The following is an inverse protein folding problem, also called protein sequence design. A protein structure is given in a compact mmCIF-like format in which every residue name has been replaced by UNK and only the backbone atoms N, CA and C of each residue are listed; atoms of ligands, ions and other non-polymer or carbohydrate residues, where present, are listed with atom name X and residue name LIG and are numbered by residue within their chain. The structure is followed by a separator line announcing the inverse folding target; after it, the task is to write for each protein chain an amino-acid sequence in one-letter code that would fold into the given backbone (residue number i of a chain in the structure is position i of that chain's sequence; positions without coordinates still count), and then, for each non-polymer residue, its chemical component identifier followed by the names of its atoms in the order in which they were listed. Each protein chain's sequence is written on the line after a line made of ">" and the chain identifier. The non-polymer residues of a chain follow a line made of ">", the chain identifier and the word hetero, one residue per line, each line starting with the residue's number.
data_IF_014547494587
#
_entry.id   IF_014547494587
#
_cell.length_a   1.000
_cell.length_b   1.000
_cell.length_c   1.000
_cell.angle_alpha   90.00
_cell.angle_beta   90.00
_cell.angle_gamma   90.00
#
_symmetry.space_group_name_H-M   'P 1'
#
loop_
_entity.id
_entity.type
_entity.pdbx_description
1 polymer ?
#
# COMPACT_ATOMS: atom_id res chain seq x y z
N UNK A 1 44.88 -18.95 66.30
CA UNK A 1 45.84 -17.51 66.06
C UNK A 1 43.84 -16.55 65.45
N UNK A 2 43.02 -16.34 66.54
CA UNK A 2 42.14 -15.52 65.90
C UNK A 2 42.36 -14.21 65.68
N UNK A 3 41.80 -13.94 64.54
CA UNK A 3 41.76 -12.98 63.59
C UNK A 3 41.01 -11.56 64.41
N UNK A 4 41.78 -10.52 65.01
CA UNK A 4 41.18 -9.65 65.71
C UNK A 4 40.50 -8.71 65.15
N UNK A 5 40.76 -8.44 63.65
CA UNK A 5 39.65 -8.25 62.45
C UNK A 5 38.35 -8.74 62.45
N UNK A 6 38.16 -9.87 62.87
CA UNK A 6 37.09 -10.39 62.94
C UNK A 6 35.72 -9.83 63.00
N UNK A 7 34.85 -8.44 62.20
CA UNK A 7 33.90 -7.78 62.57
C UNK A 7 32.98 -8.99 62.84
N UNK A 8 32.06 -8.70 64.00
CA UNK A 8 31.10 -9.60 63.99
C UNK A 8 29.89 -9.26 63.09
N UNK A 9 29.36 -10.22 62.65
CA UNK A 9 28.34 -9.97 61.65
C UNK A 9 27.53 -9.32 62.26
N UNK A 10 26.72 -8.10 61.45
CA UNK A 10 26.05 -7.14 62.12
C UNK A 10 24.88 -7.97 61.89
N UNK A 11 23.77 -8.44 62.45
CA UNK A 11 22.62 -9.15 62.39
C UNK A 11 21.65 -7.57 62.30
N UNK A 12 21.07 -7.44 60.57
CA UNK A 12 20.37 -6.50 60.43
C UNK A 12 19.03 -7.23 60.16
N UNK A 13 18.12 -6.97 61.11
CA UNK A 13 16.63 -7.35 61.27
C UNK A 13 16.05 -7.11 59.98
N UNK A 14 16.18 -8.63 59.29
CA UNK A 14 15.18 -8.61 58.06
C UNK A 14 13.80 -8.59 58.04
N UNK A 15 13.17 -8.88 59.36
CA UNK A 15 12.08 -8.59 59.73
C UNK A 15 11.47 -7.22 59.21
N UNK A 16 12.27 -6.06 59.43
CA UNK A 16 12.39 -4.53 59.33
C UNK A 16 11.95 -4.17 57.70
N UNK A 17 13.21 -4.39 56.47
CA UNK A 17 13.46 -4.63 55.59
C UNK A 17 12.21 -5.33 54.58
N UNK A 18 11.57 -6.45 55.36
CA UNK A 18 10.44 -7.39 54.37
C UNK A 18 9.78 -6.06 54.75
N UNK A 19 8.94 -6.21 55.89
CA UNK A 19 7.81 -4.92 55.81
C UNK A 19 7.73 -3.51 54.71
N UNK A 20 9.11 -3.07 54.53
CA UNK A 20 8.97 -1.84 53.83
C UNK A 20 8.88 -2.72 52.35
N UNK A 21 9.33 -3.80 52.08
CA UNK A 21 9.15 -4.36 51.03
C UNK A 21 7.99 -4.59 50.37
N UNK A 22 7.31 -4.85 50.76
CA UNK A 22 5.68 -4.91 51.34
C UNK A 22 4.66 -4.18 51.13
N UNK A 23 5.20 -2.71 51.92
CA UNK A 23 4.53 -1.82 51.36
C UNK A 23 4.53 -0.83 50.10
N UNK A 24 6.20 -1.28 49.57
CA UNK A 24 6.22 -1.22 48.05
C UNK A 24 5.49 -1.68 47.07
N UNK A 25 5.71 -2.62 47.20
CA UNK A 25 4.65 -3.63 46.19
C UNK A 25 3.40 -3.57 46.77
N UNK A 26 2.66 -3.10 47.90
CA UNK A 26 1.32 -2.50 47.97
C UNK A 26 1.05 -1.39 47.16
N UNK A 27 1.79 -0.66 47.58
CA UNK A 27 1.85 0.75 46.74
C UNK A 27 2.06 0.89 45.32
N UNK A 28 3.03 0.03 44.92
CA UNK A 28 3.03 -0.03 43.16
C UNK A 28 1.61 -0.87 42.85
N UNK A 29 1.48 -1.62 43.34
CA UNK A 29 0.06 -2.29 42.95
C UNK A 29 -1.29 -1.27 43.10
N UNK A 30 -1.38 -0.74 43.90
CA UNK A 30 -2.61 0.71 44.11
C UNK A 30 -2.26 1.47 43.01
N UNK A 31 -0.46 1.99 42.65
CA UNK A 31 -0.76 2.40 41.45
C UNK A 31 -1.53 2.04 39.81
N UNK A 32 -0.93 0.98 40.14
CA UNK A 32 -1.03 0.06 38.45
C UNK A 32 -2.64 -0.79 38.43
N UNK A 33 -3.25 -0.44 39.50
CA UNK A 33 -5.04 -0.50 39.55
C UNK A 33 -5.91 0.64 39.18
N UNK A 34 -5.05 1.71 39.52
CA UNK A 34 -5.32 2.97 39.61
C UNK A 34 -5.50 3.65 37.95
N UNK A 35 -4.15 3.27 37.50
CA UNK A 35 -3.80 3.72 35.93
C UNK A 35 -4.68 2.55 34.77
N UNK A 36 -4.51 1.67 35.45
CA UNK A 36 -5.58 0.40 35.08
C UNK A 36 -7.11 1.12 34.80
N UNK A 37 -7.44 0.95 35.92
CA UNK A 37 -9.17 2.18 35.98
C UNK A 37 -9.42 3.00 35.47
N UNK A 38 -8.57 3.98 35.51
CA UNK A 38 -8.76 5.39 35.02
C UNK A 38 -9.15 4.96 33.38
N UNK A 39 -8.00 4.27 32.81
CA UNK A 39 -7.90 4.65 31.45
C UNK A 39 -9.56 3.86 30.95
N UNK A 40 -9.69 2.75 31.61
CA UNK A 40 -11.40 1.93 31.47
C UNK A 40 -12.74 3.08 31.87
N UNK A 41 -12.30 4.02 33.12
CA UNK A 41 -13.33 4.96 33.42
C UNK A 41 -13.14 6.01 32.08
N UNK A 42 -12.07 6.38 31.65
CA UNK A 42 -11.91 7.17 30.74
C UNK A 42 -12.42 7.04 29.18
N UNK A 43 -12.26 5.28 29.14
CA UNK A 43 -12.92 5.00 27.69
C UNK A 43 -14.60 5.20 27.59
N UNK A 44 -15.05 4.33 29.42
CA UNK A 44 -16.56 4.55 28.92
C UNK A 44 -17.01 6.25 29.25
N UNK A 45 -16.38 6.84 29.49
CA UNK A 45 -16.73 8.20 29.44
C UNK A 45 -16.99 8.66 28.00
N UNK A 46 -16.02 8.63 27.56
CA UNK A 46 -15.88 8.88 26.03
C UNK A 46 -16.85 8.07 25.47
N UNK A 47 -17.09 6.94 25.64
CA UNK A 47 -18.35 6.37 24.55
C UNK A 47 -19.29 6.51 25.21
N UNK A 48 -19.88 7.15 26.41
CA UNK A 48 -20.73 7.53 27.02
C UNK A 48 -21.83 8.40 25.87
N UNK A 49 -23.23 8.16 25.31
CA UNK A 49 -23.85 8.96 24.99
C UNK A 49 -23.46 8.61 23.05
N UNK A 50 -22.50 7.95 22.91
CA UNK A 50 -22.00 8.26 21.86
C UNK A 50 -23.18 8.25 20.37
N UNK A 51 -23.86 7.87 20.36
CA UNK A 51 -25.03 8.01 19.23
C UNK A 51 -25.45 9.27 19.27
N UNK A 52 -25.43 9.93 20.05
CA UNK A 52 -26.23 10.97 20.24
C UNK A 52 -25.48 12.51 19.97
N UNK A 53 -24.15 12.22 20.04
CA UNK A 53 -23.31 13.33 19.87
C UNK A 53 -23.11 13.22 17.90
N UNK A 54 -22.90 15.23 17.34
CA UNK A 54 -22.29 15.43 16.38
C UNK A 54 -21.69 14.68 15.63
N UNK A 55 -21.44 14.01 14.46
CA UNK A 55 -20.20 13.24 13.95
C UNK A 55 -19.01 13.99 13.70
N UNK A 56 -18.97 15.25 14.45
CA UNK A 56 -17.41 16.02 14.85
C UNK A 56 -16.97 15.87 15.57
N UNK A 57 -18.02 15.86 16.38
CA UNK A 57 -17.20 15.30 18.15
C UNK A 57 -17.24 14.56 18.06
N UNK A 58 -17.96 13.03 17.56
CA UNK A 58 -17.49 11.57 17.42
C UNK A 58 -16.36 11.50 16.82
N UNK A 59 -15.87 12.08 15.64
CA UNK A 59 -14.20 12.06 15.25
C UNK A 59 -13.30 12.69 15.97
N UNK A 60 -13.58 13.68 16.92
CA UNK A 60 -12.37 14.27 17.86
C UNK A 60 -12.53 12.99 18.88
N UNK A 61 -13.26 12.41 19.64
CA UNK A 61 -13.73 11.64 20.78
C UNK A 61 -13.08 10.53 20.25
N UNK A 62 -13.13 10.46 18.63
CA UNK A 62 -12.41 8.77 18.41
C UNK A 62 -11.09 9.13 18.58
N UNK A 63 -10.24 10.42 18.07
CA UNK A 63 -9.17 10.59 18.59
C UNK A 63 -8.63 10.54 19.93
N UNK A 64 -9.22 10.91 20.95
CA UNK A 64 -8.74 10.64 21.90
C UNK A 64 -8.94 8.99 22.34
N UNK A 65 -9.95 8.70 21.80
CA UNK A 65 -9.94 6.94 22.28
C UNK A 65 -8.52 6.05 21.74
N UNK A 66 -8.12 6.50 20.29
CA UNK A 66 -7.28 5.72 19.94
C UNK A 66 -5.76 5.95 21.17
N UNK A 67 -5.75 6.94 21.33
CA UNK A 67 -4.68 7.60 22.55
C UNK A 67 -4.68 6.30 23.95
N UNK A 68 -5.76 5.32 24.18
CA UNK A 68 -5.85 4.91 25.14
C UNK A 68 -5.88 3.66 24.38
N UNK A 69 -4.59 3.21 24.14
CA UNK A 69 -4.31 1.74 24.23
C UNK A 69 -3.85 0.82 25.24
N UNK A 70 -4.70 -0.07 25.68
CA UNK A 70 -5.16 -1.18 24.10
C UNK A 70 -6.73 -1.13 24.15
N UNK A 71 -6.95 -0.28 25.09
CA UNK A 71 -8.35 -0.50 25.20
C UNK A 71 -9.28 -0.10 24.12
N UNK A 72 -8.89 1.12 23.05
CA UNK A 72 -9.50 2.11 21.91
C UNK A 72 -9.78 1.27 21.19
N UNK A 73 -9.16 0.33 20.47
CA UNK A 73 -8.99 -0.75 19.51
C UNK A 73 -10.23 -1.33 18.85
N UNK A 74 -10.62 -1.74 20.01
CA UNK A 74 -11.79 -2.72 20.24
C UNK A 74 -13.59 -1.41 19.85
N UNK A 75 -13.35 -0.41 20.32
CA UNK A 75 -13.96 0.76 20.20
C UNK A 75 -13.85 0.99 18.67
N UNK A 76 -12.68 1.48 18.26
CA UNK A 76 -12.57 1.96 16.69
C UNK A 76 -12.78 0.66 15.29
N UNK A 77 -12.05 -0.15 16.16
CA UNK A 77 -13.24 -1.65 15.08
C UNK A 77 -14.83 -1.44 14.71
N UNK A 78 -15.58 -1.57 16.44
CA UNK A 78 -16.82 -0.83 16.19
C UNK A 78 -17.54 0.32 15.57
N UNK A 79 -17.09 1.30 15.35
CA UNK A 79 -16.92 2.41 14.67
C UNK A 79 -17.14 2.21 13.20
N UNK A 80 -15.93 1.24 12.68
CA UNK A 80 -15.82 0.74 10.98
C UNK A 80 -17.51 0.51 10.66
N UNK A 81 -18.50 0.24 11.30
CA UNK A 81 -19.84 0.15 11.30
C UNK A 81 -20.55 0.85 11.35
N UNK A 82 -20.13 2.22 11.65
CA UNK A 82 -20.96 3.22 12.54
C UNK A 82 -21.80 3.93 11.00
N UNK A 83 -23.20 4.49 10.68
CA UNK A 83 -24.11 4.72 9.96
C UNK A 83 -23.16 6.68 9.48
N UNK A 84 -22.66 6.77 10.13
CA UNK A 84 -21.97 7.98 9.83
C UNK A 84 -20.72 7.57 9.13
N UNK A 85 -20.42 7.90 7.26
CA UNK A 85 -19.62 7.55 6.93
C UNK A 85 -17.88 8.18 7.09
N UNK A 86 -18.19 9.82 7.50
CA UNK A 86 -16.89 10.39 8.29
C UNK A 86 -16.48 9.75 9.32
N UNK A 87 -17.25 9.13 10.11
CA UNK A 87 -16.91 8.13 11.56
C UNK A 87 -16.34 7.22 11.87
N UNK A 88 -16.73 6.44 10.93
CA UNK A 88 -15.85 5.40 10.15
C UNK A 88 -14.83 5.19 9.47
N UNK A 89 -14.74 6.00 8.80
CA UNK A 89 -13.42 6.97 8.00
C UNK A 89 -12.31 7.12 8.77
N UNK A 90 -12.78 8.18 9.80
CA UNK A 90 -11.88 8.46 10.63
C UNK A 90 -11.43 7.22 11.57
N UNK A 91 -12.30 6.40 11.96
CA UNK A 91 -12.07 5.10 12.54
C UNK A 91 -10.48 4.35 11.78
N UNK A 92 -10.79 3.78 10.60
CA UNK A 92 -10.24 3.49 9.49
C UNK A 92 -8.50 4.13 9.61
N UNK A 93 -8.66 5.51 9.36
CA UNK A 93 -7.80 6.01 8.90
C UNK A 93 -6.62 6.04 10.89
N UNK A 94 -7.41 6.04 11.80
CA UNK A 94 -6.81 5.94 13.15
C UNK A 94 -6.21 4.11 13.44
N UNK A 95 -6.99 3.12 12.80
CA UNK A 95 -6.90 2.53 12.95
C UNK A 95 -5.60 1.90 12.01
N UNK A 96 -5.43 2.27 10.90
CA UNK A 96 -4.08 2.69 10.09
C UNK A 96 -2.84 3.28 10.68
N UNK A 97 -3.22 4.23 11.60
CA UNK A 97 -1.84 4.83 12.10
C UNK A 97 -1.75 4.66 13.61
N UNK A 98 -2.49 3.43 13.83
CA UNK A 98 -1.63 2.77 15.03
C UNK A 98 -1.02 1.48 15.04
N UNK A 99 -1.52 0.85 13.32
CA UNK A 99 -0.64 0.09 12.65
C UNK A 99 0.92 -0.05 12.60
N UNK A 100 1.18 1.67 12.14
CA UNK A 100 1.83 1.98 11.79
C UNK A 100 2.44 2.69 13.29
N UNK A 101 2.35 2.79 13.66
CA UNK A 101 2.79 3.05 15.27
C UNK A 101 3.21 2.01 15.86
N UNK A 102 2.88 0.67 15.65
CA UNK A 102 3.19 -0.33 16.72
C UNK A 102 4.81 -0.61 16.08
N UNK A 103 5.18 -0.45 14.26
CA UNK A 103 6.05 -0.48 13.96
C UNK A 103 7.23 -0.44 15.37
N UNK A 104 7.10 0.87 15.98
CA UNK A 104 8.01 1.42 16.83
C UNK A 104 8.63 0.21 18.26
N UNK A 105 7.87 -1.10 18.54
CA UNK A 105 7.32 -0.95 19.61
C UNK A 105 8.42 -2.43 19.52
N UNK A 106 8.48 -3.10 20.71
CA UNK A 106 9.22 -4.34 20.62
C UNK A 106 8.23 -5.09 20.00
N UNK A 107 8.43 -6.64 19.29
CA UNK A 107 8.34 -7.45 18.67
C UNK A 107 7.01 -8.34 19.56
N UNK A 108 6.88 -8.70 20.87
CA UNK A 108 5.91 -8.98 21.73
C UNK A 108 4.59 -8.15 21.70
N UNK A 109 5.41 -6.72 22.04
CA UNK A 109 4.30 -5.89 22.57
C UNK A 109 3.66 -5.24 20.87
N UNK A 110 3.80 -5.32 19.81
CA UNK A 110 3.53 -4.92 18.50
C UNK A 110 2.36 -6.52 18.11
N UNK A 111 2.67 -7.27 18.96
CA UNK A 111 2.37 -8.77 17.91
C UNK A 111 0.83 -8.91 18.95
N UNK A 112 1.16 -8.47 20.48
CA UNK A 112 0.11 -8.52 20.97
C UNK A 112 -1.37 -7.89 20.44
N UNK A 113 -0.72 -6.47 19.77
CA UNK A 113 -1.45 -5.07 19.68
C UNK A 113 -2.42 -5.84 18.25
N UNK A 114 -1.35 -6.71 17.10
CA UNK A 114 -1.99 -7.03 15.82
C UNK A 114 -2.73 -8.38 15.89
N UNK A 115 -2.86 -8.98 17.08
CA UNK A 115 -3.54 -9.88 17.93
C UNK A 115 -4.96 -9.30 18.16
N UNK A 116 -5.04 -8.48 18.78
CA UNK A 116 -6.31 -8.17 19.39
C UNK A 116 -6.92 -7.14 18.60
N UNK A 117 -6.56 -6.56 17.37
CA UNK A 117 -6.81 -6.09 15.84
C UNK A 117 -7.98 -7.04 15.24
N UNK A 118 -7.10 -8.22 15.03
CA UNK A 118 -7.23 -9.19 14.45
C UNK A 118 -8.64 -9.99 14.91
N UNK A 119 -8.59 -10.10 16.14
CA UNK A 119 -9.92 -10.83 17.07
C UNK A 119 -11.16 -9.94 16.96
N UNK A 120 -10.94 -8.46 17.36
CA UNK A 120 -11.98 -7.32 17.42
C UNK A 120 -12.55 -7.45 16.05
N UNK A 121 -11.88 -7.67 14.55
CA UNK A 121 -11.86 -7.58 13.57
C UNK A 121 -12.74 -9.01 13.28
N UNK A 122 -12.49 -9.81 13.64
CA UNK A 122 -13.56 -10.73 13.60
C UNK A 122 -14.40 -10.73 14.48
N UNK A 123 -14.55 -10.28 15.75
CA UNK A 123 -15.46 -9.97 16.55
C UNK A 123 -16.75 -9.44 16.26
N UNK A 124 -16.23 -7.93 14.91
CA UNK A 124 -17.33 -7.46 14.47
C UNK A 124 -17.89 -7.93 12.77
N UNK A 125 -17.06 -9.04 12.39
CA UNK A 125 -17.31 -9.59 10.76
C UNK A 125 -17.94 -10.88 11.22
N UNK A 126 -17.57 -11.28 12.30
CA UNK A 126 -18.65 -12.73 12.00
C UNK A 126 -19.41 -13.44 12.41
N UNK A 127 -19.84 -13.79 11.58
CA UNK A 127 -20.55 -15.05 11.29
C UNK A 127 -21.09 -16.07 12.36
N UNK A 128 -20.83 -15.78 13.18
CA UNK A 128 -21.44 -17.04 14.30
C UNK A 128 -22.80 -15.63 15.07
N UNK A 129 -23.96 -15.50 14.16
CA UNK A 129 -25.17 -14.65 14.13
C UNK A 129 -25.87 -15.54 14.97
N UNK A 130 -25.67 -16.88 15.79
CA UNK A 130 -26.63 -17.51 16.28
C UNK A 130 -25.90 -17.09 17.97
N UNK A 131 -24.58 -16.48 18.36
CA UNK A 131 -24.04 -16.23 19.83
C UNK A 131 -24.64 -14.97 20.24
N UNK A 132 -24.77 -13.59 19.16
CA UNK A 132 -24.93 -12.30 19.40
C UNK A 132 -26.21 -11.78 19.11
N UNK A 133 -26.84 -12.69 19.60
CA UNK A 133 -28.56 -11.94 19.95
C UNK A 133 -28.65 -11.05 20.49
N UNK A 134 -27.91 -10.45 21.51
CA UNK A 134 -27.56 -9.04 22.34
C UNK A 134 -26.50 -8.35 22.54
N UNK A 135 -25.87 -8.53 21.35
CA UNK A 135 -24.90 -7.48 20.49
C UNK A 135 -25.81 -6.70 19.45
N UNK A 136 -25.76 -5.38 19.69
CA UNK A 136 -26.36 -3.72 19.18
C UNK A 136 -25.59 -4.30 17.78
N UNK A 137 -26.45 -4.74 16.08
CA UNK A 137 -26.17 -5.05 15.44
C UNK A 137 -25.55 -4.25 14.29
N UNK A 138 -24.40 -3.71 14.67
CA UNK A 138 -23.89 -3.28 13.81
C UNK A 138 -22.35 -3.82 12.86
N UNK A 139 -22.93 -4.22 12.18
CA UNK A 139 -22.07 -5.28 10.73
C UNK A 139 -21.58 -4.12 10.27
N UNK A 140 -20.31 -4.64 9.38
CA UNK A 140 -20.01 -3.55 8.74
C UNK A 140 -20.20 -3.78 7.37
N UNK A 141 -20.68 -2.41 7.07
CA UNK A 141 -21.23 -2.51 5.34
C UNK A 141 -20.15 -3.11 4.45
N UNK A 142 -21.26 -3.97 3.86
CA UNK A 142 -20.18 -4.20 2.26
C UNK A 142 -19.07 -3.19 1.63
N UNK A 143 -19.72 -2.05 1.62
CA UNK A 143 -18.96 -1.05 0.97
C UNK A 143 -18.02 -0.52 1.44
N UNK A 144 -16.88 -1.21 2.40
CA UNK A 144 -16.01 -1.12 3.79
C UNK A 144 -15.14 -2.55 3.90
N UNK A 145 -15.61 -3.71 3.21
CA UNK A 145 -15.08 -4.66 2.83
C UNK A 145 -13.75 -4.67 2.42
N UNK A 146 -13.59 -3.19 1.92
CA UNK A 146 -11.89 -2.97 0.95
C UNK A 146 -11.01 -2.41 2.63
N UNK A 147 -11.71 -1.48 3.49
CA UNK A 147 -11.08 -1.09 4.55
C UNK A 147 -10.42 -2.49 5.90
N UNK A 148 -11.22 -3.12 5.72
CA UNK A 148 -10.81 -4.52 6.61
C UNK A 148 -9.75 -5.18 5.34
N UNK A 149 -10.13 -5.68 4.56
CA UNK A 149 -9.10 -6.68 3.89
C UNK A 149 -7.39 -5.56 3.54
N UNK A 150 -7.08 -3.95 3.69
CA UNK A 150 -6.49 -3.50 4.05
C UNK A 150 -5.20 -3.46 5.30
N UNK A 151 -6.65 -3.79 6.17
CA UNK A 151 -5.80 -3.53 7.85
C UNK A 151 -5.68 -5.60 8.09
N UNK A 152 -6.29 -6.23 7.56
CA UNK A 152 -6.07 -7.59 7.55
C UNK A 152 -4.53 -7.89 6.86
N UNK A 153 -4.26 -7.15 5.90
CA UNK A 153 -3.40 -7.80 4.39
C UNK A 153 -2.21 -7.08 5.43
N UNK A 154 -2.31 -5.76 6.15
CA UNK A 154 -1.09 -5.26 6.80
C UNK A 154 -0.79 -5.92 8.08
N UNK A 155 -1.61 -6.64 8.56
CA UNK A 155 -1.42 -7.17 10.12
C UNK A 155 -0.51 -8.85 9.47
N UNK A 156 -1.17 -9.15 8.62
CA UNK A 156 -0.50 -10.53 8.04
C UNK A 156 0.62 -10.07 7.79
N UNK A 157 1.42 -8.90 7.13
CA UNK A 157 2.72 -9.03 6.40
C UNK A 157 3.85 -8.37 7.99
N UNK A 158 3.16 -7.86 8.86
CA UNK A 158 4.15 -7.80 10.25
C UNK A 158 4.23 -8.80 10.87
N UNK A 159 3.12 -9.81 11.20
CA UNK A 159 3.14 -11.25 11.39
C UNK A 159 3.35 -11.89 11.21
N UNK A 160 3.82 -12.20 9.88
CA UNK A 160 4.00 -13.69 9.27
C UNK A 160 5.40 -14.07 9.90
N UNK A 161 6.45 -13.45 9.53
CA UNK A 161 7.54 -13.90 10.20
C UNK A 161 8.03 -14.08 11.71
N UNK A 162 6.81 -13.39 12.42
CA UNK A 162 6.90 -13.82 13.87
C UNK A 162 6.65 -15.31 14.69
N UNK A 163 7.53 -15.19 15.33
CA UNK A 163 7.70 -17.18 15.79
C UNK A 163 6.92 -16.71 17.37
N UNK A 164 6.29 -15.59 17.45
CA UNK A 164 5.92 -16.01 18.70
C UNK A 164 4.12 -16.55 18.77
N UNK A 165 3.85 -16.38 20.26
CA UNK A 165 2.32 -17.19 20.48
C UNK A 165 1.34 -16.22 19.46
N UNK A 166 1.90 -14.89 19.82
CA UNK A 166 0.63 -13.69 19.68
C UNK A 166 0.32 -13.60 18.05
N UNK A 167 1.79 -13.27 17.64
CA UNK A 167 1.91 -13.39 15.89
C UNK A 167 1.33 -14.25 15.15
N UNK A 168 1.55 -15.39 15.40
CA UNK A 168 0.87 -16.89 15.25
C UNK A 168 -0.65 -16.53 15.40
N UNK A 169 -0.95 -16.12 16.18
CA UNK A 169 -2.48 -15.93 16.68
C UNK A 169 -2.96 -14.96 15.40
N UNK A 170 -2.76 -13.77 15.62
CA UNK A 170 -2.61 -12.89 14.88
C UNK A 170 -2.70 -12.93 13.31
N UNK A 171 -1.57 -13.60 12.90
CA UNK A 171 -1.91 -14.14 11.25
C UNK A 171 -2.44 -15.25 11.09
N UNK A 172 -3.04 -16.21 11.77
CA UNK A 172 -3.80 -17.26 11.43
C UNK A 172 -5.52 -16.45 11.46
N UNK A 173 -5.59 -15.85 12.64
CA UNK A 173 -6.97 -14.81 12.37
C UNK A 173 -7.31 -14.05 11.81
N UNK A 174 -6.26 -12.85 11.39
CA UNK A 174 -6.52 -12.02 9.67
C UNK A 174 -7.02 -13.40 8.79
N UNK A 175 -5.25 -14.43 8.51
CA UNK A 175 -5.84 -14.83 7.23
C UNK A 175 -7.45 -15.65 7.19
N UNK A 176 -7.44 -16.53 8.38
CA UNK A 176 -9.03 -16.52 8.13
C UNK A 176 -9.69 -16.03 7.93
N UNK A 177 -9.96 -14.50 8.31
CA UNK A 177 -11.20 -13.65 8.03
C UNK A 177 -11.17 -12.99 6.86
N UNK A 178 -9.67 -12.77 6.32
CA UNK A 178 -9.84 -12.25 4.71
C UNK A 178 -10.00 -13.69 3.94
N UNK A 179 -10.01 -14.95 4.06
CA UNK A 179 -10.20 -15.91 3.11
C UNK A 179 -12.14 -16.03 3.58
N UNK A 180 -12.63 -15.79 4.36
CA UNK A 180 -14.40 -15.65 4.75
C UNK A 180 -14.52 -14.34 3.85
N UNK A 181 -13.84 -13.21 3.66
CA UNK A 181 -14.32 -11.96 2.99
C UNK A 181 -14.21 -12.01 1.67
N UNK A 182 -12.98 -13.14 1.45
CA UNK A 182 -12.68 -13.15 -0.19
C UNK A 182 -13.33 -14.30 -0.89
N UNK A 183 -13.98 -15.39 -0.25
CA UNK A 183 -14.77 -16.75 -0.55
C UNK A 183 -16.21 -15.30 -1.15
N UNK A 184 -16.72 -15.27 -1.81
CA UNK A 184 -18.09 -15.32 -2.46
C UNK A 184 -19.51 -16.12 -1.45
N UNK A 185 -19.60 -16.01 -0.25
CA UNK A 185 -20.60 -16.29 0.52
C UNK A 185 -21.51 -16.24 -0.09
N UNK A 186 -22.03 -17.77 -0.65
CA UNK A 186 -22.93 -18.27 -1.42
C UNK A 186 -24.21 -17.79 -0.20
N UNK A 187 -24.29 -17.19 0.08
CA UNK A 187 -25.45 -16.44 0.53
C UNK A 187 -26.78 -17.54 0.15
N UNK A 188 -27.28 -18.26 1.26
CA UNK A 188 -27.96 -18.84 0.96
C UNK A 188 -29.16 -18.44 0.28
N UNK A 189 -29.61 -18.13 -0.78
CA UNK A 189 -30.78 -16.89 -1.55
C UNK A 189 -32.04 -17.97 -0.77
N UNK A 190 -32.55 -17.21 -0.03
CA UNK A 190 -33.78 -18.11 1.39
C UNK A 190 -34.98 -18.25 0.08
N UNK A 191 -35.60 -19.21 0.36
CA UNK A 191 -36.62 -19.42 -0.34
C UNK A 191 -37.33 -17.96 -1.07
N UNK A 192 -37.31 -17.98 -2.38
CA UNK A 192 -37.79 -16.61 -2.84
C UNK A 192 -39.57 -17.00 -2.68
N UNK A 193 -39.97 -16.40 -1.66
CA UNK A 193 -41.57 -15.97 -1.39
C UNK A 193 -41.83 -14.88 -2.90
N UNK A 194 -42.78 -15.97 -4.25
CA UNK A 194 -43.04 -15.08 -5.03
C UNK A 194 -43.65 -13.63 -4.94
N UNK A 195 -42.86 -12.97 -5.75
CA UNK A 195 -43.50 -11.38 -6.14
C UNK A 195 -42.54 -11.38 -8.01
N UNK A 196 -43.66 -11.26 -8.49
CA UNK A 196 -43.39 -10.43 -10.46
C UNK A 196 -41.61 -10.29 -10.52
N UNK A 197 -41.55 -10.97 -12.27
CA UNK A 197 -40.56 -10.88 -13.09
C UNK A 197 -40.39 -9.17 -13.17
N UNK A 198 -39.24 -8.80 -12.64
CA UNK A 198 -38.42 -8.06 -13.54
C UNK A 198 -38.13 -8.51 -15.47
N UNK A 199 -37.74 -8.33 -16.36
CA UNK A 199 -37.38 -9.03 -17.31
C UNK A 199 -35.67 -8.97 -17.29
N UNK A 200 -35.05 -9.49 -16.68
CA UNK A 200 -33.45 -9.56 -16.86
C UNK A 200 -33.25 -9.64 -18.61
N UNK A 201 -32.34 -8.48 -19.00
CA UNK A 201 -32.08 -8.52 -20.26
C UNK A 201 -30.97 -9.55 -20.39
N UNK A 202 -31.25 -10.78 -20.72
CA UNK A 202 -30.11 -11.67 -21.45
C UNK A 202 -29.16 -10.84 -22.86
N UNK A 203 -27.65 -10.48 -22.49
CA UNK A 203 -26.82 -10.33 -23.40
C UNK A 203 -26.72 -11.64 -24.04
N UNK A 204 -26.77 -11.42 -25.29
CA UNK A 204 -27.31 -12.91 -25.84
C UNK A 204 -26.37 -11.86 -27.25
N UNK A 205 -24.93 -12.23 -27.17
CA UNK A 205 -23.91 -12.42 -28.04
C UNK A 205 -23.97 -13.07 -29.03
N UNK A 206 -24.57 -12.56 -30.50
CA UNK A 206 -25.33 -13.28 -31.69
C UNK A 206 -23.90 -12.17 -32.22
N UNK A 207 -22.89 -13.02 -33.06
CA UNK A 207 -21.20 -12.03 -34.04
C UNK A 207 -22.68 -11.45 -35.31
N UNK A 208 -22.76 -9.88 -35.18
CA UNK A 208 -22.69 -9.18 -36.26
C UNK A 208 -22.29 -9.52 -37.97
N UNK A 209 -23.17 -9.61 -38.70
CA UNK A 209 -22.80 -9.94 -40.26
C UNK A 209 -22.10 -9.41 -41.22
N UNK A 210 -21.25 -8.94 -41.42
CA UNK A 210 -20.08 -8.61 -42.32
C UNK A 210 -20.97 -7.76 -43.35
N UNK A 211 -21.19 -6.64 -43.77
CA UNK A 211 -21.08 -5.74 -45.03
C UNK A 211 -20.18 -5.21 -45.52
N UNK A 212 -20.29 -5.10 -47.17
CA UNK A 212 -18.82 -4.90 -47.76
C UNK A 212 -19.35 -3.20 -48.26
N UNK A 213 -17.73 -2.89 -48.31
CA UNK A 213 -17.17 -1.89 -48.88
C UNK A 213 -17.81 -0.89 -50.35
N UNK A 214 -17.71 0.16 -50.68
CA UNK A 214 -18.20 1.21 -51.24
C UNK A 214 -17.18 2.04 -51.37
N UNK A 215 -16.21 2.06 -52.51
CA UNK A 215 -15.19 2.82 -52.94
C UNK A 215 -15.84 4.28 -53.49
N UNK A 216 -15.15 5.33 -53.13
CA UNK A 216 -14.93 6.99 -54.00
C UNK A 216 -14.66 7.25 -53.50
N UNK A 217 -13.10 7.90 -53.81
CA UNK A 217 -12.90 8.88 -55.13
C UNK A 217 -13.46 10.27 -55.27
N UNK A 218 -12.80 11.28 -54.80
CA UNK A 218 -12.01 12.49 -55.63
C UNK A 218 -11.47 13.53 -55.11
N UNK A 219 -10.46 13.91 -55.56
CA UNK A 219 -9.47 15.44 -55.80
C UNK A 219 -10.24 16.54 -55.28
N UNK A 220 -9.75 17.83 -54.83
CA UNK A 220 -9.48 18.58 -55.86
C UNK A 220 -8.40 19.47 -55.58
N UNK A 221 -7.52 20.20 -55.72
CA UNK A 221 -6.44 21.29 -55.88
C UNK A 221 -7.11 22.80 -55.16
N UNK A 222 -6.30 23.38 -54.42
CA UNK A 222 -6.11 25.05 -54.80
C UNK A 222 -5.13 25.43 -53.72
N UNK A 223 -3.53 25.83 -54.04
CA UNK A 223 -2.87 26.56 -53.79
C UNK A 223 -3.60 27.81 -54.59
N UNK A 224 -3.06 29.25 -54.50
CA UNK A 224 -1.68 29.50 -54.41
C UNK A 224 -2.15 30.61 -53.79
N UNK A 225 -0.24 31.41 -53.04
CA UNK A 225 0.42 32.76 -53.08
C UNK A 225 -0.35 33.44 -52.20
N UNK A 226 0.60 34.55 -51.55
CA UNK A 226 1.36 35.37 -51.34
C UNK A 226 1.88 36.62 -50.35
N UNK A 227 3.12 37.18 -50.14
CA UNK A 227 3.39 37.93 -49.25
C UNK A 227 3.83 37.51 -47.91
N UNK A 228 5.22 38.18 -47.78
CA UNK A 228 6.02 38.71 -47.62
C UNK A 228 5.71 39.88 -46.97
N UNK A 229 6.53 39.86 -45.78
CA UNK A 229 7.11 41.29 -45.77
C UNK A 229 8.38 40.60 -43.62
N UNK A 230 9.03 42.22 -44.01
CA UNK A 230 10.85 41.98 -43.61
C UNK A 230 10.11 43.23 -42.47
N UNK A 231 11.20 42.82 -41.15
CA UNK A 231 11.64 44.57 -40.69
C UNK A 231 11.93 43.47 -39.07
N UNK A 232 13.20 43.22 -38.49
CA UNK A 232 14.16 44.48 -38.28
C UNK A 232 13.94 45.30 -36.85
N UNK A 233 14.93 45.01 -35.99
CA UNK A 233 15.46 46.24 -35.51
C UNK A 233 15.58 46.54 -33.70
N UNK A 234 16.84 46.47 -33.13
CA UNK A 234 17.05 46.90 -31.86
C UNK A 234 16.73 46.29 -30.49
N UNK A 235 17.18 45.97 -30.00
CA UNK A 235 18.65 46.43 -28.97
C UNK A 235 17.47 47.46 -27.58
N UNK A 236 17.41 47.22 -26.77
CA UNK A 236 17.71 47.67 -25.76
C UNK A 236 18.41 47.34 -24.25
N UNK A 237 18.91 47.28 -23.31
CA UNK A 237 19.80 47.47 -22.59
C UNK A 237 18.42 48.32 -21.52
N UNK A 238 18.48 48.12 -20.39
CA UNK A 238 18.53 48.89 -19.19
C UNK A 238 18.85 48.12 -17.82
N UNK A 239 19.65 49.37 -17.48
CA UNK A 239 20.46 49.07 -16.45
C UNK A 239 19.62 49.14 -14.90
N UNK A 240 20.60 48.62 -13.95
CA UNK A 240 20.13 48.35 -11.95
C UNK A 240 19.42 49.16 -11.64
N UNK A 241 18.29 48.91 -11.14
CA UNK A 241 17.82 50.39 -9.83
C UNK A 241 18.48 50.14 -8.60
N UNK A 242 18.68 51.42 -8.29
CA UNK A 242 20.02 51.95 -7.19
C UNK A 242 18.91 51.84 -5.84
N UNK A 243 20.24 51.18 -4.96
CA UNK A 243 19.95 51.46 -3.21
C UNK A 243 19.63 52.62 -2.58
N UNK A 244 18.38 52.11 -1.50
CA UNK A 244 17.91 53.03 -0.77
C UNK A 244 18.24 52.23 0.74
N UNK A 245 19.27 53.35 1.26
CA UNK A 245 19.30 52.92 2.77
C UNK A 245 18.43 53.96 3.87
N UNK A 246 18.14 52.69 4.96
CA UNK A 246 17.06 53.87 5.66
C UNK A 246 16.62 52.64 6.78
N UNK A 247 17.51 52.88 7.79
CA UNK A 247 17.32 52.47 9.16
C UNK A 247 15.86 52.75 10.07
N UNK A 248 15.50 51.11 10.40
CA UNK A 248 15.19 51.68 12.02
C UNK A 248 15.29 50.09 13.01
N UNK A 249 15.97 50.04 14.24
CA UNK A 249 16.32 49.30 14.92
C UNK A 249 15.23 48.55 15.00
N UNK A 250 15.65 46.80 15.18
CA UNK A 250 14.40 45.76 15.63
C UNK A 250 15.52 45.10 16.50
N UNK A 251 14.73 44.95 18.08
CA UNK A 251 16.12 43.86 19.24
C UNK A 251 16.30 42.69 18.22
N UNK A 252 17.44 41.93 18.76
CA UNK A 252 18.08 41.00 18.17
C UNK A 252 17.74 39.76 18.74
N UNK A 253 16.96 38.71 19.20
CA UNK A 253 17.07 37.54 20.21
C UNK A 253 17.66 36.42 19.53
N UNK A 254 18.58 36.21 20.02
CA UNK A 254 19.39 35.12 19.68
C UNK A 254 18.37 33.59 19.67
N UNK A 255 18.24 33.02 18.67
CA UNK A 255 17.61 32.03 18.17
C UNK A 255 18.14 30.77 17.40
N UNK A 256 18.77 29.95 18.10
CA UNK A 256 19.48 28.73 17.76
C UNK A 256 19.11 28.23 16.15
N UNK A 257 20.05 27.75 15.06
CA UNK A 257 20.41 27.17 13.88
C UNK A 257 19.04 26.37 14.24
N UNK A 258 17.66 26.46 13.71
CA UNK A 258 17.51 24.61 13.39
C UNK A 258 17.57 23.99 12.02
N UNK A 259 18.20 23.47 11.86
CA UNK A 259 18.81 21.90 11.04
C UNK A 259 17.34 21.80 10.36
N UNK A 260 17.23 22.61 9.43
CA UNK A 260 16.09 22.04 8.43
C UNK A 260 17.02 20.84 7.17
N UNK A 261 16.19 19.70 7.94
CA UNK A 261 16.27 18.03 7.58
C UNK A 261 15.34 17.52 6.71
N UNK A 262 15.92 18.04 5.13
CA UNK A 262 14.49 18.26 4.09
C UNK A 262 14.79 16.31 3.68
N UNK A 263 13.55 15.51 4.58
CA UNK A 263 13.63 14.77 4.05
C UNK A 263 13.24 14.18 2.94
N UNK A 264 13.71 13.80 1.62
CA UNK A 264 13.13 13.23 0.68
C UNK A 264 12.50 12.24 0.77
N UNK A 265 10.78 12.02 0.81
CA UNK A 265 10.45 10.81 1.02
C UNK A 265 10.41 10.27 -0.79
N UNK A 266 11.55 9.10 -1.04
CA UNK A 266 11.46 8.35 -1.75
C UNK A 266 10.61 7.41 -1.54
N UNK A 267 8.89 7.88 -2.00
CA UNK A 267 7.80 6.98 -2.67
C UNK A 267 8.50 5.81 -3.51
N UNK A 268 8.63 5.05 -1.95
CA UNK A 268 8.95 3.29 -3.07
C UNK A 268 7.74 2.87 -3.29
N UNK A 269 7.58 2.80 -4.56
CA UNK A 269 5.79 1.84 -5.16
C UNK A 269 6.58 0.21 -4.65
N UNK A 270 5.79 -0.05 -3.70
CA UNK A 270 6.02 -1.47 -3.16
C UNK A 270 4.87 -2.08 -3.94
N UNK A 271 4.92 -3.00 -4.18
CA UNK A 271 4.50 -4.21 -5.55
C UNK A 271 3.76 -5.40 -4.18
N UNK A 272 2.74 -4.79 -3.57
CA UNK A 272 2.26 -5.91 -2.74
C UNK A 272 1.33 -6.78 -3.27
N UNK A 273 2.17 -7.89 -3.39
CA UNK A 273 1.80 -9.28 -4.11
C UNK A 273 1.39 -10.06 -2.75
N UNK A 274 0.07 -11.05 -3.12
CA UNK A 274 -0.38 -11.92 -1.60
C UNK A 274 0.98 -13.41 -1.78
N UNK A 275 1.20 -12.80 -0.87
CA UNK A 275 2.51 -14.00 -0.43
C UNK A 275 1.90 -14.89 0.39
N UNK A 276 1.99 -16.00 0.41
CA UNK A 276 1.78 -17.21 1.46
C UNK A 276 0.54 -18.21 1.64
N UNK A 277 -0.05 -18.64 0.72
CA UNK A 277 -0.82 -20.24 1.45
C UNK A 277 -0.03 -21.07 0.20
N UNK A 278 1.25 -20.89 -0.13
CA UNK A 278 1.76 -22.03 -0.74
C UNK A 278 2.88 -22.94 -0.44
N UNK A 279 3.14 -22.97 0.58
CA UNK A 279 4.58 -23.90 1.24
C UNK A 279 4.28 -24.32 1.76
N UNK A 280 3.28 -25.65 1.51
CA UNK A 280 2.97 -27.04 2.30
C UNK A 280 1.80 -28.24 1.47
N UNK A 281 1.73 -27.84 0.53
CA UNK A 281 1.26 -29.33 -0.56
C UNK A 281 2.01 -28.76 -1.55
N UNK A 282 2.71 -30.05 -1.56
CA UNK A 282 3.46 -30.41 -2.70
C UNK A 282 3.59 -29.87 -4.09
N UNK A 283 4.57 -29.52 -4.50
CA UNK A 283 5.08 -29.87 -5.89
C UNK A 283 5.09 -28.44 -7.10
N UNK A 284 4.12 -27.38 -6.16
CA UNK A 284 4.15 -25.94 -7.15
C UNK A 284 4.76 -24.80 -6.93
N UNK A 285 5.20 -24.62 -8.11
CA UNK A 285 6.32 -23.16 -7.56
C UNK A 285 5.60 -21.81 -7.26
N UNK A 286 5.76 -21.17 -6.25
CA UNK A 286 4.57 -20.02 -5.86
C UNK A 286 4.71 -19.17 -7.00
N UNK A 287 5.23 -19.05 -7.77
CA UNK A 287 4.89 -18.38 -9.67
C UNK A 287 4.47 -19.03 -10.48
N UNK A 288 3.92 -19.68 -10.59
CA UNK A 288 3.17 -20.70 -11.36
C UNK A 288 1.63 -20.10 -11.71
N UNK A 289 1.16 -19.01 -11.41
CA UNK A 289 0.14 -18.15 -11.18
C UNK A 289 0.48 -16.95 -11.56
N UNK A 290 1.94 -16.03 -11.51
CA UNK A 290 1.96 -15.39 -11.76
C UNK A 290 2.38 -14.92 -12.99
N UNK A 291 2.40 -13.72 -13.87
CA UNK A 291 2.71 -13.55 -15.47
C UNK A 291 4.38 -13.42 -14.97
N UNK A 292 4.76 -13.82 -16.47
CA UNK A 292 6.42 -13.53 -16.88
C UNK A 292 6.80 -12.36 -15.94
N UNK A 293 5.97 -10.96 -16.48
CA UNK A 293 6.68 -10.08 -15.85
C UNK A 293 6.91 -9.68 -14.46
N UNK A 294 5.98 -9.68 -14.07
CA UNK A 294 5.37 -10.35 -12.39
C UNK A 294 6.64 -11.09 -11.89
N UNK A 295 6.97 -12.40 -12.25
CA UNK A 295 8.32 -13.51 -12.01
C UNK A 295 9.00 -12.53 -12.13
N UNK A 296 9.71 -12.05 -13.42
CA UNK A 296 10.89 -10.98 -13.39
C UNK A 296 11.43 -10.23 -12.29
N UNK A 297 10.38 -9.33 -12.03
CA UNK A 297 10.87 -8.21 -10.99
C UNK A 297 10.72 -8.95 -9.50
N UNK A 298 10.58 -9.99 -9.05
CA UNK A 298 11.00 -10.90 -8.25
C UNK A 298 12.61 -11.30 -8.23
N UNK A 299 13.33 -11.48 -9.20
CA UNK A 299 14.79 -11.69 -9.32
C UNK A 299 15.91 -10.93 -8.92
N UNK A 300 15.17 -9.37 -8.39
CA UNK A 300 15.89 -8.51 -7.64
C UNK A 300 15.57 -8.24 -5.86
N UNK A 301 14.56 -9.07 -5.90
CA UNK A 301 13.98 -9.59 -4.50
C UNK A 301 14.73 -9.30 -3.55
N UNK A 302 14.92 -9.07 -2.27
CA UNK A 302 15.90 -8.68 -1.25
C UNK A 302 16.00 -9.98 -0.46
N UNK A 303 14.87 -10.65 -0.28
CA UNK A 303 15.26 -12.21 -0.20
C UNK A 303 15.45 -13.46 -0.70
N UNK A 304 16.36 -14.23 -0.71
CA UNK A 304 17.13 -14.94 -0.96
C UNK A 304 16.17 -15.81 -2.16
N UNK A 305 15.37 -16.38 -1.18
CA UNK A 305 14.93 -18.15 -1.52
C UNK A 305 13.20 -17.57 -2.39
N UNK A 306 13.10 -16.24 -2.20
CA UNK A 306 12.11 -15.40 -3.40
C UNK A 306 12.81 -15.40 -4.86
N UNK A 307 14.25 -14.71 -4.69
CA UNK A 307 14.99 -14.67 -6.14
C UNK A 307 15.33 -15.94 -6.58
N UNK A 308 15.79 -17.06 -5.79
CA UNK A 308 15.76 -18.48 -6.04
C UNK A 308 14.66 -19.14 -6.98
N UNK A 309 13.89 -19.24 -6.37
CA UNK A 309 12.09 -19.25 -6.60
C UNK A 309 11.96 -18.77 -7.96
N UNK A 310 11.94 -17.70 -8.25
CA UNK A 310 11.91 -16.26 -9.42
C UNK A 310 12.44 -17.30 -10.59
N UNK A 311 13.61 -17.19 -10.41
CA UNK A 311 14.89 -17.90 -11.36
C UNK A 311 14.64 -18.79 -11.63
N UNK A 312 14.49 -20.29 -10.75
CA UNK A 312 13.96 -21.59 -11.32
C UNK A 312 12.84 -21.31 -12.26
N UNK A 313 11.60 -20.62 -11.91
CA UNK A 313 10.28 -20.71 -12.23
C UNK A 313 10.44 -19.80 -14.04
N UNK A 314 11.28 -18.94 -14.25
CA UNK A 314 11.67 -18.63 -15.44
C UNK A 314 12.93 -19.49 -15.90
N UNK A 315 13.54 -20.39 -15.61
CA UNK A 315 14.04 -21.80 -16.27
C UNK A 315 13.02 -22.59 -16.85
N UNK A 316 12.13 -22.50 -16.00
CA UNK A 316 10.82 -23.53 -16.31
C UNK A 316 9.98 -23.28 -17.52
N UNK A 317 9.94 -21.88 -17.73
CA UNK A 317 9.45 -21.15 -18.38
C UNK A 317 9.83 -20.84 -19.93
N UNK A 318 11.73 -21.54 -20.31
CA UNK A 318 12.07 -21.67 -21.12
C UNK A 318 12.76 -20.28 -21.27
N UNK A 319 13.22 -19.87 -20.06
CA UNK A 319 14.11 -18.62 -20.25
C UNK A 319 15.81 -19.40 -20.23
N UNK A 320 16.97 -19.36 -21.06
CA UNK A 320 18.29 -20.01 -20.91
C UNK A 320 18.84 -18.17 -20.09
N UNK A 321 20.49 -18.93 -19.85
CA UNK A 321 20.66 -18.18 -18.92
C UNK A 321 21.38 -16.26 -19.72
N UNK A 322 21.37 -16.14 -21.11
CA UNK A 322 21.45 -14.70 -21.35
C UNK A 322 20.15 -14.05 -21.24
N UNK A 323 18.77 -14.65 -21.22
CA UNK A 323 17.29 -14.45 -20.98
C UNK A 323 17.05 -13.85 -19.58
N UNK A 324 17.85 -14.77 -19.15
CA UNK A 324 17.79 -14.66 -17.04
C UNK A 324 18.68 -13.15 -17.02
N UNK A 325 19.93 -12.85 -17.42
CA UNK A 325 20.44 -12.38 -16.91
C UNK A 325 20.15 -10.52 -18.20
N UNK A 326 19.46 -10.68 -19.36
CA UNK A 326 18.49 -9.34 -19.40
C UNK A 326 16.97 -9.25 -18.69
N UNK A 327 16.81 -9.97 -18.11
CA UNK A 327 15.58 -10.18 -16.93
C UNK A 327 16.00 -9.30 -15.65
N UNK A 328 17.17 -9.82 -15.35
CA UNK A 328 17.51 -9.54 -14.24
C UNK A 328 17.82 -7.88 -13.94
N UNK A 329 18.96 -7.47 -15.57
CA UNK A 329 19.19 -6.11 -15.65
C UNK A 329 17.58 -5.25 -15.69
N UNK A 330 16.52 -5.79 -16.08
CA UNK A 330 15.53 -5.51 -16.78
C UNK A 330 14.83 -5.00 -15.52
N UNK A 331 14.36 -6.13 -13.84
CA UNK A 331 13.97 -5.60 -12.84
C UNK A 331 14.89 -4.86 -11.91
N UNK A 332 15.71 -4.38 -12.47
CA UNK A 332 17.01 -3.67 -11.30
C UNK A 332 16.40 -2.52 -11.23
N UNK A 333 16.57 -2.26 -9.91
CA UNK A 333 16.35 -1.11 -9.04
C UNK A 333 16.77 0.43 -9.81
N UNK A 334 18.12 0.37 -10.63
CA UNK A 334 18.62 1.94 -10.59
C UNK A 334 18.31 1.65 -12.07
N UNK A 335 17.84 2.54 -12.10
CA UNK A 335 17.24 3.66 -13.65
C UNK A 335 17.90 3.76 -14.77
N UNK A 336 19.39 3.87 -14.13
CA UNK A 336 20.01 4.20 -15.20
C UNK A 336 20.56 2.73 -15.87
N UNK A 337 20.92 1.58 -14.98
CA UNK A 337 21.02 0.28 -15.74
C UNK A 337 19.84 -0.50 -16.82
N UNK A 338 18.63 -0.05 -16.49
CA UNK A 338 17.49 -0.18 -17.45
C UNK A 338 17.40 0.72 -18.41
N UNK A 339 17.57 2.04 -18.59
CA UNK A 339 18.28 2.97 -19.90
C UNK A 339 19.24 2.03 -20.48
N UNK A 340 20.67 1.72 -19.75
CA UNK A 340 21.64 1.39 -20.60
C UNK A 340 20.89 -0.31 -21.14
N UNK A 341 20.34 -0.96 -20.92
CA UNK A 341 19.69 -2.27 -21.44
C UNK A 341 18.98 -1.69 -22.65
N UNK A 342 17.97 -0.59 -22.84
CA UNK A 342 17.58 -0.12 -23.62
C UNK A 342 18.06 0.17 -24.91
N UNK A 343 18.97 1.31 -24.61
CA UNK A 343 20.36 1.32 -25.96
C UNK A 343 20.83 0.15 -26.38
N UNK A 344 21.13 -0.81 -25.40
CA UNK A 344 21.89 -1.88 -26.11
C UNK A 344 20.62 -3.07 -26.86
N UNK A 345 19.53 -3.27 -26.45
CA UNK A 345 18.57 -3.63 -27.28
C UNK A 345 18.08 -3.23 -28.35
N UNK A 346 18.13 -1.86 -28.49
CA UNK A 346 18.35 -1.18 -29.78
C UNK A 346 19.23 -1.73 -30.88
N UNK A 347 20.65 -1.75 -30.06
CA UNK A 347 21.50 -2.06 -31.33
C UNK A 347 22.23 -3.52 -31.40
N UNK A 348 21.46 -4.53 -30.77
CA UNK A 348 21.62 -5.90 -31.12
C UNK A 348 20.71 -6.50 -31.77
N UNK A 349 21.34 -7.26 -32.92
CA UNK A 349 20.50 -8.01 -34.10
C UNK A 349 19.94 -9.07 -33.57
N UNK A 350 20.72 -10.03 -32.61
CA UNK A 350 20.68 -11.21 -32.09
C UNK A 350 19.17 -11.66 -31.85
N UNK A 351 18.89 -10.97 -30.94
CA UNK A 351 16.97 -11.64 -30.13
C UNK A 351 16.19 -10.53 -30.49
N UNK A 352 15.08 -11.23 -30.58
CA UNK A 352 13.60 -10.44 -30.88
C UNK A 352 13.61 -9.47 -29.64
N UNK A 353 13.90 -7.94 -29.56
CA UNK A 353 14.39 -7.46 -28.68
C UNK A 353 12.20 -6.99 -28.48
N UNK A 354 11.49 -7.16 -28.84
CA UNK A 354 10.09 -6.53 -29.25
C UNK A 354 9.40 -6.66 -27.38
N UNK A 355 9.54 -7.98 -26.99
CA UNK A 355 9.03 -8.79 -26.15
C UNK A 355 9.55 -8.02 -24.79
N UNK A 356 11.08 -7.73 -24.68
CA UNK A 356 11.37 -6.68 -23.64
C UNK A 356 11.50 -5.30 -23.98
N UNK A 357 11.14 -4.47 -25.27
CA UNK A 357 10.92 -3.53 -24.96
C UNK A 357 9.41 -3.21 -24.50
N UNK A 358 8.33 -4.10 -24.81
CA UNK A 358 6.97 -4.35 -24.49
C UNK A 358 6.82 -4.26 -22.55
N UNK A 359 7.53 -4.78 -22.19
CA UNK A 359 8.13 -5.19 -20.80
C UNK A 359 8.25 -3.67 -19.88
N UNK A 360 8.93 -3.05 -20.80
CA UNK A 360 10.10 -1.85 -20.05
C UNK A 360 9.39 -0.54 -20.55
N UNK A 361 8.57 -0.95 -21.57
CA UNK A 361 7.12 0.06 -22.11
C UNK A 361 5.88 0.66 -21.14
N UNK A 362 6.25 -0.42 -19.92
CA UNK A 362 5.61 -0.62 -19.15
C UNK A 362 6.08 0.00 -17.53
N UNK A 363 7.24 -0.09 -17.98
CA UNK A 363 8.15 0.19 -16.48
C UNK A 363 7.59 1.74 -15.44
N UNK A 364 7.52 1.62 -13.97
CA UNK A 364 7.08 2.44 -13.42
C UNK A 364 7.54 3.98 -13.43
N UNK A 365 8.66 4.04 -14.17
CA UNK A 365 9.52 5.22 -14.46
C UNK A 365 9.64 5.63 -15.74
N UNK A 366 8.83 6.77 -15.61
CA UNK A 366 8.33 7.68 -17.09
C UNK A 366 9.52 7.47 -17.92
N UNK A 367 10.79 7.92 -17.82
CA UNK A 367 11.62 8.18 -18.59
C UNK A 367 12.03 6.63 -19.37
N UNK A 368 12.17 5.87 -18.75
CA UNK A 368 11.95 4.37 -19.07
C UNK A 368 11.09 4.29 -20.24
N UNK A 369 9.73 4.40 -19.86
CA UNK A 369 8.74 4.22 -20.96
C UNK A 369 8.53 5.05 -21.84
N UNK A 370 9.11 5.89 -22.01
CA UNK A 370 9.30 7.15 -23.00
C UNK A 370 10.42 6.32 -24.07
N UNK A 371 11.42 6.30 -23.52
CA UNK A 371 12.73 5.75 -24.53
C UNK A 371 12.22 4.15 -25.47
N UNK A 372 11.67 3.42 -24.80
CA UNK A 372 11.49 2.60 -24.97
C UNK A 372 10.03 2.50 -26.20
N UNK A 373 9.09 3.10 -25.71
CA UNK A 373 8.11 3.46 -26.83
C UNK A 373 8.39 4.16 -28.04
N UNK A 374 9.79 5.04 -28.02
CA UNK A 374 10.77 5.54 -28.98
C UNK A 374 11.41 4.65 -29.86
N UNK A 375 11.82 3.91 -29.15
CA UNK A 375 12.72 2.35 -30.12
C UNK A 375 11.42 1.79 -31.01
N UNK A 376 10.48 1.17 -30.00
CA UNK A 376 9.45 0.44 -30.39
C UNK A 376 8.62 1.41 -31.50
N UNK A 377 8.60 2.57 -31.68
CA UNK A 377 7.80 3.35 -32.94
C UNK A 377 9.15 3.26 -34.30
N UNK A 378 10.07 3.05 -33.99
CA UNK A 378 11.02 2.42 -35.31
C UNK A 378 10.90 1.59 -36.04
N UNK A 379 10.35 0.49 -35.28
CA UNK A 379 9.81 -0.85 -35.74
C UNK A 379 8.72 -0.79 -36.53
N UNK A 380 8.94 -1.27 -37.58
CA UNK A 380 7.63 -1.56 -38.81
C UNK A 380 7.00 -2.89 -38.60
N UNK A 381 6.29 -2.46 -37.43
CA UNK A 381 5.53 -3.98 -36.86
C UNK A 381 4.33 -4.17 -36.35
N UNK A 382 3.23 -4.22 -36.80
CA UNK A 382 1.81 -4.32 -36.58
C UNK A 382 1.38 -4.45 -35.40
N UNK A 383 1.97 -5.61 -34.93
CA UNK A 383 1.99 -5.90 -33.64
C UNK A 383 2.11 -4.56 -32.39
N UNK A 384 3.24 -3.88 -32.89
CA UNK A 384 3.88 -2.55 -32.27
C UNK A 384 2.57 -1.73 -32.46
N UNK A 385 1.98 -1.40 -33.43
CA UNK A 385 1.06 -0.48 -33.58
C UNK A 385 0.02 -0.99 -32.96
N UNK A 386 -0.38 -2.03 -32.75
CA UNK A 386 -1.48 -2.51 -31.82
C UNK A 386 -1.45 -2.16 -30.60
N UNK A 387 -0.17 -2.36 -29.78
CA UNK A 387 0.18 -2.43 -28.29
C UNK A 387 0.39 -1.06 -28.02
N UNK A 388 0.53 -0.20 -28.82
CA UNK A 388 0.45 0.89 -28.70
C UNK A 388 -0.78 1.87 -28.64
N UNK A 389 -2.26 1.43 -29.70
CA UNK A 389 -3.07 1.55 -29.49
C UNK A 389 -4.06 1.12 -27.96
N UNK A 390 -3.34 0.08 -27.10
CA UNK A 390 -4.00 -0.53 -26.52
C UNK A 390 -3.43 0.24 -25.10
N UNK A 391 -2.52 1.14 -25.17
CA UNK A 391 -1.80 1.41 -24.17
C UNK A 391 -2.07 3.25 -23.89
N UNK A 392 -2.27 3.59 -25.22
CA UNK A 392 -2.77 5.00 -25.43
C UNK A 392 -3.47 5.40 -24.25
N UNK A 393 -4.76 4.72 -23.45
CA UNK A 393 -5.78 5.43 -22.64
C UNK A 393 -5.47 4.96 -21.60
N UNK A 394 -4.75 4.10 -21.16
CA UNK A 394 -4.06 3.47 -19.55
C UNK A 394 -2.84 4.70 -19.69
N UNK A 395 -1.92 5.22 -20.16
CA UNK A 395 -0.86 5.90 -20.20
C UNK A 395 -1.23 7.32 -19.72
N UNK A 396 -0.66 7.78 -18.09
CA UNK A 396 -1.01 8.98 -17.28
C UNK A 396 -0.13 9.85 -17.61
N UNK A 397 1.42 9.46 -18.43
CA UNK A 397 2.40 10.65 -18.26
C UNK A 397 2.26 11.38 -19.71
N UNK A 398 1.65 12.58 -19.82
CA UNK A 398 1.50 13.35 -21.00
C UNK A 398 2.17 12.95 -22.08
N UNK A 399 3.91 13.26 -21.61
CA UNK A 399 4.96 13.02 -22.49
C UNK A 399 5.23 11.88 -23.44
N UNK A 400 4.82 10.87 -22.54
CA UNK A 400 4.81 9.60 -22.98
C UNK A 400 3.51 9.35 -24.09
N UNK A 401 1.97 10.20 -23.55
CA UNK A 401 1.06 10.15 -24.58
C UNK A 401 1.42 10.33 -25.99
N UNK A 402 1.96 11.85 -25.60
CA UNK A 402 2.58 12.15 -26.99
C UNK A 402 2.94 11.76 -27.77
N UNK A 403 4.33 11.03 -27.11
CA UNK A 403 5.51 9.86 -28.36
C UNK A 403 4.58 9.15 -28.85
N UNK A 404 3.57 8.44 -28.08
CA UNK A 404 2.74 7.71 -28.47
C UNK A 404 1.74 7.92 -29.63
N UNK A 405 1.15 8.99 -29.53
CA UNK A 405 0.32 9.65 -30.61
C UNK A 405 1.24 9.72 -31.81
N UNK A 406 2.53 10.61 -32.30
CA UNK A 406 3.60 10.37 -32.85
C UNK A 406 3.69 9.64 -33.52
N UNK A 407 4.21 8.29 -32.65
CA UNK A 407 4.43 6.97 -33.46
C UNK A 407 3.53 6.57 -34.47
N UNK A 408 2.12 6.34 -33.74
CA UNK A 408 0.74 6.11 -34.41
C UNK A 408 0.43 6.50 -35.72
N UNK A 409 1.18 8.04 -35.94
CA UNK A 409 0.44 8.84 -37.25
C UNK A 409 1.51 9.24 -37.93
N UNK A 410 2.93 8.59 -37.99
CA UNK A 410 4.06 8.22 -38.76
C UNK A 410 4.53 6.34 -39.20
N UNK A 411 3.63 5.66 -38.73
CA UNK A 411 3.19 4.39 -39.28
C UNK A 411 1.72 4.44 -39.54
#
# INVERSE_FOLDING_TARGET
>A
MDNPFAVPPRRIPAYKSLKVLVGVIACLAGVLTFQSGSQRWLLNRLTSDWDNLPASVQRERLSQIAQLEPGGTRFLVQQLGSMHPGVAQASFDLLQQLQQDWLALDDDASDARHRRLAESLAACYGTDQSILENASNQSIPSDRENWLTMLLNRTIVETVERSTTDGTAAYRTATSLLTNLTLPTQRPSGPSSNALSTPQIALRTEPLPAAPSIASASDTNADPAAAVQTEQTAEQSSEPTPLQEANASTTATLRAPQATMVTEQTTLHQVVAPVQHLTQHLGDSPFETYSTRSVIAWLRSVRPQMRDSAHHELKKRGFDEPHLLLAARLADPDIRVRLALLNELAHHPGDDPRQWLFWLSEDAEPQVRREAISILGTMDDPQVTQFLHQRLPIEQDAATVDIIRRVLRGA
#
